data_IF_084748218569
#
_entry.id   IF_084748218569
#
_cell.length_a   1.000
_cell.length_b   1.000
_cell.length_c   1.000
_cell.angle_alpha   90.00
_cell.angle_beta   90.00
_cell.angle_gamma   90.00
#
_symmetry.space_group_name_H-M   'P 1'
#
loop_
_entity.id
_entity.type
_entity.pdbx_description
1 polymer ?
#
# COMPACT_ATOMS: atom_id res chain seq x y z
N UNK A 1 19.47 28.77 -51.99
CA UNK A 1 17.83 29.03 -51.04
C UNK A 1 18.09 29.10 -49.96
N UNK A 2 19.11 29.74 -48.93
CA UNK A 2 19.05 29.50 -47.78
C UNK A 2 17.89 29.91 -46.82
N UNK A 3 17.52 28.47 -45.97
CA UNK A 3 16.44 29.31 -44.95
C UNK A 3 17.07 28.01 -43.84
N UNK A 4 17.93 28.36 -43.52
CA UNK A 4 18.77 27.59 -42.13
C UNK A 4 17.56 28.27 -41.05
N UNK A 5 16.61 27.12 -40.31
CA UNK A 5 15.91 27.05 -39.11
C UNK A 5 17.08 28.73 -38.68
N UNK A 6 16.13 29.54 -38.19
CA UNK A 6 16.81 30.74 -36.95
C UNK A 6 17.39 29.88 -36.28
N UNK A 7 18.67 30.27 -35.24
CA UNK A 7 18.76 29.43 -34.27
C UNK A 7 17.29 29.45 -33.13
N UNK A 8 17.08 30.78 -33.25
CA UNK A 8 15.79 31.23 -32.20
C UNK A 8 14.66 29.94 -32.55
N UNK A 9 14.43 29.56 -33.78
CA UNK A 9 12.89 28.80 -33.97
C UNK A 9 13.77 27.29 -33.38
N UNK A 10 15.02 27.32 -33.88
CA UNK A 10 15.68 25.80 -33.36
C UNK A 10 15.49 25.81 -31.66
N UNK A 11 15.78 26.67 -30.83
CA UNK A 11 15.82 26.62 -29.44
C UNK A 11 14.40 26.70 -29.20
N UNK A 12 13.29 27.21 -29.92
CA UNK A 12 12.28 27.24 -29.16
C UNK A 12 11.88 25.86 -29.40
N UNK A 13 11.92 25.36 -30.48
CA UNK A 13 11.50 23.98 -30.96
C UNK A 13 12.55 22.72 -29.75
N UNK A 14 12.86 22.96 -29.23
CA UNK A 14 14.24 22.59 -28.66
C UNK A 14 13.36 22.02 -27.05
N UNK A 15 13.16 23.80 -26.68
CA UNK A 15 12.93 23.92 -25.36
C UNK A 15 11.09 23.15 -25.14
N UNK A 16 10.27 23.30 -26.23
CA UNK A 16 9.20 22.54 -26.52
C UNK A 16 9.02 21.06 -26.32
N UNK A 17 10.10 20.29 -26.88
CA UNK A 17 10.25 18.87 -26.65
C UNK A 17 10.48 18.76 -25.52
N UNK A 18 11.54 19.15 -24.72
CA UNK A 18 12.30 19.23 -23.61
C UNK A 18 11.29 18.79 -22.62
N UNK A 19 10.23 20.37 -22.71
CA UNK A 19 9.16 20.63 -21.56
C UNK A 19 7.93 18.86 -22.17
N UNK A 20 8.02 19.34 -22.99
CA UNK A 20 6.83 17.73 -23.51
C UNK A 20 7.57 16.75 -22.61
N UNK A 21 8.73 15.94 -23.26
CA UNK A 21 9.36 14.49 -22.83
C UNK A 21 9.47 14.78 -20.84
N UNK A 22 9.40 16.17 -20.52
CA UNK A 22 9.80 16.15 -18.62
C UNK A 22 8.04 15.46 -18.23
N UNK A 23 7.17 16.61 -18.65
CA UNK A 23 5.66 16.11 -18.47
C UNK A 23 5.37 14.85 -18.95
N UNK A 24 5.74 13.98 -20.24
CA UNK A 24 4.98 12.55 -20.43
C UNK A 24 5.67 11.65 -19.21
N UNK A 25 7.27 11.87 -19.19
CA UNK A 25 8.12 11.43 -17.45
C UNK A 25 7.15 10.94 -16.38
N UNK A 26 6.49 12.81 -15.94
CA UNK A 26 6.42 13.01 -14.49
C UNK A 26 4.63 12.10 -14.63
N UNK A 27 3.91 12.52 -15.70
CA UNK A 27 2.72 11.53 -15.52
C UNK A 27 3.01 10.21 -15.71
N UNK A 28 3.89 9.84 -16.49
CA UNK A 28 4.38 8.13 -16.39
C UNK A 28 4.58 7.92 -14.73
N UNK A 29 4.85 8.42 -14.14
CA UNK A 29 5.52 8.08 -12.89
C UNK A 29 4.54 8.06 -11.85
N UNK A 30 3.82 9.32 -11.68
CA UNK A 30 2.58 9.36 -11.55
C UNK A 30 1.08 8.36 -11.52
N UNK A 31 1.45 7.90 -12.27
CA UNK A 31 -0.13 6.92 -12.50
C UNK A 31 0.39 5.57 -12.29
N UNK A 32 2.09 5.39 -12.47
CA UNK A 32 2.53 3.92 -12.32
C UNK A 32 2.57 3.64 -10.90
N UNK A 33 2.52 5.05 -10.03
CA UNK A 33 3.03 4.90 -8.82
C UNK A 33 1.78 4.17 -7.61
N UNK A 34 1.64 2.95 -7.28
CA UNK A 34 0.88 2.16 -6.50
C UNK A 34 0.75 2.91 -5.38
N UNK A 35 -0.73 3.39 -5.41
CA UNK A 35 -1.10 4.44 -4.24
C UNK A 35 -0.97 3.00 -2.78
N UNK A 36 0.38 3.36 -1.80
CA UNK A 36 0.25 2.34 -0.65
C UNK A 36 -1.38 2.09 -0.35
N UNK A 37 -2.10 0.47 -0.13
CA UNK A 37 -2.77 0.12 0.65
C UNK A 37 -2.59 0.47 2.05
N UNK A 38 -3.94 0.55 2.66
CA UNK A 38 -3.83 0.70 3.96
C UNK A 38 -5.20 0.16 4.61
N UNK A 39 -5.28 0.03 5.58
CA UNK A 39 -6.63 -0.22 7.02
C UNK A 39 -6.09 0.68 8.22
N UNK A 40 -6.84 1.31 8.78
CA UNK A 40 -6.27 2.22 10.26
C UNK A 40 -7.59 2.08 11.33
N UNK A 41 -7.54 2.46 12.34
CA UNK A 41 -8.20 1.89 13.25
C UNK A 41 -7.57 1.44 14.91
N UNK A 42 -8.32 1.60 15.94
CA UNK A 42 -8.28 1.02 16.73
C UNK A 42 -8.21 -0.44 16.90
N UNK A 43 -7.33 -1.24 17.48
CA UNK A 43 -7.04 -2.53 17.71
C UNK A 43 -9.04 -3.19 19.10
N UNK A 44 -9.50 -3.16 18.56
CA UNK A 44 -10.50 -3.56 19.49
C UNK A 44 -10.14 -5.25 20.14
N UNK A 45 -10.08 -6.62 18.93
CA UNK A 45 -9.73 -7.90 18.69
C UNK A 45 -8.42 -7.96 18.26
N UNK A 46 -8.13 -8.65 18.45
CA UNK A 46 -6.84 -9.48 17.87
C UNK A 46 -6.29 -10.76 17.77
N UNK A 47 -6.67 -11.77 17.39
CA UNK A 47 -6.48 -13.30 17.41
C UNK A 47 -6.14 -14.28 16.32
N UNK A 48 -4.54 -14.83 17.19
CA UNK A 48 -4.34 -16.12 15.65
C UNK A 48 -5.45 -16.93 15.50
N UNK A 49 -5.89 -17.25 13.85
CA UNK A 49 -6.74 -18.67 13.60
C UNK A 49 -5.61 -19.76 13.37
N UNK A 50 -4.97 -19.80 12.57
CA UNK A 50 -3.94 -21.11 12.03
C UNK A 50 -2.72 -20.17 11.32
N UNK A 51 -1.80 -21.18 10.74
CA UNK A 51 -0.41 -20.55 10.11
C UNK A 51 -1.18 -21.52 8.76
N UNK A 52 -0.51 -20.60 7.48
CA UNK A 52 -0.52 -20.83 6.34
C UNK A 52 0.98 -20.69 5.45
N UNK A 53 0.89 -20.94 4.19
CA UNK A 53 2.46 -21.44 3.43
C UNK A 53 1.89 -21.05 2.17
N UNK A 54 2.39 -19.93 1.75
CA UNK A 54 1.89 -19.02 0.30
C UNK A 54 3.20 -18.47 -0.30
N UNK A 55 3.47 -18.85 -1.82
CA UNK A 55 4.09 -18.50 -2.15
C UNK A 55 6.12 -18.98 -1.86
N UNK A 56 6.17 -20.08 -0.67
CA UNK A 56 7.49 -20.09 -0.63
C UNK A 56 7.16 -19.44 0.65
N UNK A 57 6.52 -19.04 1.22
CA UNK A 57 6.87 -17.74 2.87
C UNK A 57 5.56 -18.64 3.79
N UNK A 58 6.10 -18.45 5.09
CA UNK A 58 5.18 -18.99 5.95
C UNK A 58 4.40 -17.68 6.59
N UNK A 59 2.95 -17.70 6.94
CA UNK A 59 2.36 -16.61 7.42
C UNK A 59 1.44 -17.46 8.50
N UNK A 60 1.51 -16.44 9.49
CA UNK A 60 0.50 -16.47 10.78
C UNK A 60 -0.61 -15.90 10.39
N UNK A 61 -1.90 -16.05 9.89
CA UNK A 61 -3.00 -15.97 9.78
C UNK A 61 -4.10 -15.47 11.34
N UNK A 62 -3.78 -14.34 10.74
CA UNK A 62 -4.80 -13.58 12.10
C UNK A 62 -6.45 -12.61 12.04
N UNK A 63 -7.20 -12.71 12.61
CA UNK A 63 -8.28 -12.36 12.31
C UNK A 63 -7.81 -11.07 13.21
N UNK A 64 -8.25 -9.54 12.82
CA UNK A 64 -7.54 -8.33 13.37
C UNK A 64 -9.09 -7.49 13.16
N UNK A 65 -9.65 -6.77 13.98
CA UNK A 65 -10.85 -6.49 14.12
C UNK A 65 -10.69 -4.69 14.23
N UNK A 66 -10.51 -3.76 13.44
CA UNK A 66 -10.22 -2.25 13.56
C UNK A 66 -11.50 -1.43 13.84
N UNK A 67 -11.58 -0.78 14.63
CA UNK A 67 -12.36 0.07 14.90
C UNK A 67 -12.36 1.97 14.82
N UNK A 68 -13.44 2.89 13.89
CA UNK A 68 -12.47 4.30 13.92
C UNK A 68 -12.45 4.69 14.83
N UNK A 69 -12.99 4.49 16.36
CA UNK A 69 -12.88 4.98 17.40
C UNK A 69 -12.98 4.26 18.76
N UNK A 70 -12.39 4.25 19.69
CA UNK A 70 -11.83 3.93 20.78
C UNK A 70 -13.26 3.34 21.59
N UNK A 71 -14.16 4.36 21.44
CA UNK A 71 -15.09 4.29 22.36
C UNK A 71 -16.06 3.46 21.45
N UNK A 72 -15.92 3.23 20.57
CA UNK A 72 -17.15 2.30 19.48
C UNK A 72 -16.44 0.94 19.30
N UNK A 73 -16.36 -0.07 20.17
CA UNK A 73 -15.88 -1.45 20.20
C UNK A 73 -16.75 -2.02 19.27
N UNK A 74 -17.93 -2.04 19.16
CA UNK A 74 -19.29 -3.15 18.39
C UNK A 74 -19.52 -3.07 17.09
N UNK A 75 -19.00 -1.91 16.71
CA UNK A 75 -18.83 -1.09 15.64
C UNK A 75 -17.48 -1.51 14.56
N UNK A 76 -16.77 -2.37 15.06
CA UNK A 76 -15.33 -3.21 14.54
C UNK A 76 -15.28 -3.61 13.14
N UNK A 77 -14.42 -3.31 12.16
CA UNK A 77 -14.51 -4.17 10.87
C UNK A 77 -13.34 -5.18 10.93
N UNK A 78 -13.82 -6.37 10.86
CA UNK A 78 -12.72 -7.76 10.88
C UNK A 78 -11.69 -7.93 9.43
N UNK A 79 -10.75 -7.82 10.22
CA UNK A 79 -9.64 -8.18 8.52
C UNK A 79 -8.79 -9.81 8.79
N UNK A 80 -8.82 -9.83 7.43
CA UNK A 80 -7.82 -11.21 7.79
C UNK A 80 -6.35 -11.05 6.70
N UNK A 81 -5.82 -10.91 8.35
CA UNK A 81 -4.37 -10.10 8.00
C UNK A 81 -3.45 -11.58 8.28
N UNK A 82 -2.32 -11.81 7.32
CA UNK A 82 -1.04 -12.34 7.63
C UNK A 82 0.16 -11.54 7.32
N UNK A 83 0.40 -12.42 8.81
CA UNK A 83 1.80 -11.62 9.44
C UNK A 83 2.76 -12.62 8.94
N UNK A 84 4.07 -12.35 8.76
CA UNK A 84 5.25 -13.14 8.12
C UNK A 84 5.52 -14.05 9.40
N UNK A 85 5.55 -15.40 9.09
CA UNK A 85 5.63 -15.98 10.61
C UNK A 85 7.12 -15.33 11.58
N UNK A 86 8.15 -15.65 10.73
CA UNK A 86 9.69 -15.68 11.41
C UNK A 86 10.16 -13.59 10.56
N UNK A 87 9.45 -12.80 10.14
CA UNK A 87 9.78 -11.69 9.91
C UNK A 87 9.08 -10.42 10.86
N UNK A 88 9.37 -9.34 10.24
CA UNK A 88 8.47 -8.14 10.56
C UNK A 88 7.17 -8.10 9.63
N UNK A 89 6.41 -7.31 9.46
CA UNK A 89 5.77 -6.76 10.59
C UNK A 89 4.95 -8.24 11.57
N UNK A 90 4.93 -8.01 12.76
CA UNK A 90 4.17 -8.87 14.25
C UNK A 90 3.15 -8.21 14.36
N UNK A 91 2.20 -9.34 14.62
CA UNK A 91 0.57 -8.82 15.54
C UNK A 91 0.49 -7.88 16.07
N UNK A 92 -0.65 -6.56 16.22
CA UNK A 92 -0.44 -5.53 16.89
C UNK A 92 -1.09 -6.32 18.19
N UNK A 93 -0.51 -5.51 19.32
CA UNK A 93 -1.55 -5.87 20.66
C UNK A 93 -2.95 -5.15 20.34
N UNK A 94 -3.83 -5.51 21.27
CA UNK A 94 -4.95 -4.91 21.25
C UNK A 94 -5.16 -3.76 22.37
N UNK A 95 -5.97 -2.66 22.05
CA UNK A 95 -6.16 -1.21 22.36
C UNK A 95 -5.16 0.07 21.80
N UNK A 96 -4.24 -0.45 21.05
CA UNK A 96 -3.62 0.60 19.91
C UNK A 96 -4.33 1.18 19.32
N UNK A 97 -4.28 2.16 18.25
CA UNK A 97 -4.62 2.88 17.32
C UNK A 97 -3.18 2.44 15.98
N UNK A 98 -3.60 2.01 15.12
CA UNK A 98 -2.44 1.49 14.35
C UNK A 98 -3.03 1.54 12.64
N UNK A 99 -1.91 1.87 12.18
CA UNK A 99 -2.36 1.36 10.28
C UNK A 99 -1.74 0.59 9.78
N UNK A 100 -2.34 -0.45 9.09
CA UNK A 100 -1.63 -1.67 8.39
C UNK A 100 -1.33 -1.45 6.85
N UNK A 101 -0.24 -1.49 6.01
CA UNK A 101 -0.17 -1.47 5.16
C UNK A 101 0.07 -3.26 4.45
N UNK A 102 -0.94 -2.89 3.39
CA UNK A 102 -0.72 -4.92 3.26
C UNK A 102 -0.97 -4.92 1.38
N UNK A 103 -0.85 -5.91 0.99
CA UNK A 103 -1.12 -6.33 -0.01
C UNK A 103 -1.83 -7.30 -0.03
N UNK A 104 -2.91 -7.38 -1.13
CA UNK A 104 -4.24 -8.39 -0.84
C UNK A 104 -3.38 -9.77 -1.97
N UNK A 105 -4.33 -10.65 -0.89
CA UNK A 105 -4.07 -11.96 -1.78
C UNK A 105 -5.58 -12.78 -1.31
N UNK A 106 -5.54 -14.23 -2.29
CA UNK A 106 -6.67 -14.85 -1.66
C UNK A 106 -5.95 -15.85 -0.81
N UNK A 107 -7.13 -16.24 -0.06
CA UNK A 107 -6.69 -17.68 1.06
C UNK A 107 -8.24 -18.51 0.88
N UNK A 108 -8.10 -19.31 0.02
CA UNK A 108 -9.20 -19.91 -0.83
C UNK A 108 -10.14 -18.46 -0.92
N UNK A 109 -11.41 -18.75 -0.72
CA UNK A 109 -12.37 -18.12 -1.59
C UNK A 109 -12.30 -16.54 -0.36
N UNK A 110 -11.51 -16.62 0.64
CA UNK A 110 -11.61 -15.43 1.12
C UNK A 110 -10.71 -14.63 0.58
N UNK A 111 -10.64 -13.24 0.48
CA UNK A 111 -9.67 -11.96 0.38
C UNK A 111 -9.15 -11.67 1.84
N UNK A 112 -7.46 -11.59 2.06
CA UNK A 112 -6.66 -11.54 2.89
C UNK A 112 -5.99 -10.08 2.69
N UNK A 113 -5.22 -9.80 3.79
CA UNK A 113 -4.29 -8.79 3.79
C UNK A 113 -2.90 -9.13 4.55
N UNK A 114 -2.10 -9.38 3.26
CA UNK A 114 -0.42 -9.42 3.62
C UNK A 114 0.21 -8.54 4.36
N UNK A 115 0.27 -7.93 5.40
CA UNK A 115 0.90 -7.14 6.07
C UNK A 115 2.40 -7.08 6.00
N UNK A 116 2.65 -5.94 5.03
CA UNK A 116 4.35 -5.80 4.96
C UNK A 116 5.21 -4.45 6.19
N UNK A 117 3.94 -3.86 6.38
CA UNK A 117 4.17 -2.80 7.38
C UNK A 117 3.09 -2.34 8.53
N UNK A 118 3.52 -1.99 9.34
CA UNK A 118 2.23 -1.61 10.52
C UNK A 118 3.11 -0.74 10.88
N UNK A 119 2.09 0.44 11.51
CA UNK A 119 2.39 1.77 11.91
C UNK A 119 1.79 2.28 13.58
N UNK A 120 2.12 2.49 14.49
CA UNK A 120 1.30 3.23 16.00
C UNK A 120 1.40 4.52 15.06
N UNK A 121 -0.25 4.80 15.59
CA UNK A 121 -0.53 6.22 15.11
C UNK A 121 -0.92 6.87 16.73
#
# INVERSE_FOLDING_TARGET
MNKGISPIIGTILMVAIVVALAMSVYIYFELTKEKEKYVEGWVVDAYHIHDTHINGKDYMVWNVTLSPNYQDLENGTSYLVLFPKNDTPAPPPEDVKIRIYYKETKLGDKTALIAYRVKSL
#
